data_IF_362331231985
#
_entry.id   IF_362331231985
#
_cell.length_a   1.000
_cell.length_b   1.000
_cell.length_c   1.000
_cell.angle_alpha   90.00
_cell.angle_beta   90.00
_cell.angle_gamma   90.00
#
_symmetry.space_group_name_H-M   'P 1'
#
loop_
_entity.id
_entity.type
_entity.pdbx_description
1 polymer ?
#
# COMPACT_ATOMS: atom_id res chain seq x y z
N UNK A 1 13.60 8.09 -13.75
CA UNK A 1 13.19 7.10 -12.77
C UNK A 1 12.57 5.64 -12.59
N UNK A 2 13.58 4.89 -11.79
CA UNK A 2 13.34 3.44 -11.80
C UNK A 2 11.79 3.37 -10.87
N UNK A 3 10.95 2.81 -11.81
CA UNK A 3 9.51 1.87 -11.06
C UNK A 3 9.94 0.88 -10.44
N UNK A 4 9.83 1.14 -8.86
CA UNK A 4 10.42 0.42 -8.11
C UNK A 4 9.44 -1.22 -8.25
N UNK A 5 9.84 -2.04 -8.86
CA UNK A 5 9.12 -3.63 -9.22
C UNK A 5 8.61 -4.03 -8.00
N UNK A 6 7.40 -3.99 -7.60
CA UNK A 6 6.74 -4.16 -6.73
C UNK A 6 6.58 -6.13 -6.82
N UNK A 7 7.10 -6.63 -8.09
CA UNK A 7 7.47 -8.29 -8.20
C UNK A 7 8.72 -8.13 -7.19
N UNK A 8 9.47 -7.77 -7.35
CA UNK A 8 10.89 -7.71 -6.34
C UNK A 8 10.62 -8.24 -4.82
N UNK A 9 9.08 -7.25 -4.77
CA UNK A 9 9.41 -7.00 -2.98
C UNK A 9 8.17 -7.87 -2.61
N UNK A 10 7.92 -9.17 -3.80
CA UNK A 10 6.70 -9.96 -3.59
C UNK A 10 5.30 -10.03 -3.61
N UNK A 11 5.51 -8.90 -4.80
CA UNK A 11 4.23 -8.94 -5.55
C UNK A 11 3.61 -10.33 -6.65
N UNK A 12 3.28 -10.64 -6.36
CA UNK A 12 3.20 -11.79 -7.12
C UNK A 12 1.71 -11.61 -8.64
N UNK A 13 1.74 -12.90 -9.06
CA UNK A 13 0.87 -12.45 -10.31
C UNK A 13 -0.79 -12.36 -10.28
N UNK A 14 -0.69 -13.43 -8.94
CA UNK A 14 -2.41 -13.78 -8.05
C UNK A 14 -2.35 -12.41 -7.42
N UNK A 15 -1.57 -11.56 -6.61
CA UNK A 15 -1.90 -11.02 -6.27
C UNK A 15 -2.26 -9.69 -6.51
N UNK A 16 -1.54 -9.51 -7.86
CA UNK A 16 -1.66 -8.41 -9.06
C UNK A 16 -2.93 -8.45 -9.76
N UNK A 17 -3.35 -9.66 -9.76
CA UNK A 17 -4.64 -9.78 -10.14
C UNK A 17 -6.34 -9.58 -9.48
N UNK A 18 -5.27 -10.04 -8.15
CA UNK A 18 -6.92 -9.92 -7.20
C UNK A 18 -6.45 -7.86 -6.83
N UNK A 19 -5.81 -7.38 -6.65
CA UNK A 19 -5.79 -6.00 -6.92
C UNK A 19 -6.80 -5.58 -7.73
N UNK A 20 -6.72 -5.98 -9.00
CA UNK A 20 -7.38 -4.99 -10.04
C UNK A 20 -8.90 -5.36 -10.11
N UNK A 21 -9.49 -6.51 -8.83
CA UNK A 21 -10.31 -6.52 -8.75
C UNK A 21 -11.45 -5.40 -7.66
N UNK A 22 -9.85 -4.15 -7.57
CA UNK A 22 -10.55 -3.41 -6.27
C UNK A 22 -10.27 -1.56 -7.22
N UNK A 23 -11.49 -1.52 -7.72
CA UNK A 23 -11.67 -0.08 -8.68
C UNK A 23 -11.14 0.87 -7.71
N UNK A 24 -10.44 1.89 -8.00
CA UNK A 24 -9.87 3.07 -7.50
C UNK A 24 -8.74 2.96 -6.21
N UNK A 25 -8.30 1.34 -6.21
CA UNK A 25 -6.93 1.09 -5.23
C UNK A 25 -5.87 0.54 -6.06
N UNK A 26 -4.75 1.11 -5.61
CA UNK A 26 -3.25 0.47 -6.16
C UNK A 26 -2.90 -0.21 -5.07
N UNK A 27 -2.22 -1.84 -5.41
CA UNK A 27 -1.08 -2.10 -4.89
C UNK A 27 -0.06 -1.38 -4.12
N UNK A 28 0.23 -2.15 -3.04
CA UNK A 28 1.52 -0.80 -2.18
C UNK A 28 1.84 -2.16 -1.38
N UNK A 29 3.40 -2.02 -1.05
CA UNK A 29 3.62 -2.88 0.09
C UNK A 29 3.78 -1.96 1.61
N UNK A 30 3.82 -2.35 2.30
CA UNK A 30 3.66 -2.12 3.90
C UNK A 30 5.44 -2.38 4.19
N UNK A 31 6.83 -1.49 4.22
CA UNK A 31 7.81 -2.27 5.03
C UNK A 31 8.16 -1.34 5.94
N UNK A 32 7.84 -0.61 6.43
CA UNK A 32 7.86 -0.31 7.79
C UNK A 32 6.31 0.25 8.47
N UNK A 33 6.18 -0.08 9.78
CA UNK A 33 4.96 0.44 10.31
C UNK A 33 5.49 0.90 12.08
N UNK A 34 5.28 2.41 12.26
CA UNK A 34 5.32 3.01 13.12
C UNK A 34 4.62 3.87 14.10
N UNK A 35 3.99 3.07 15.49
CA UNK A 35 2.81 4.08 15.47
C UNK A 35 1.78 4.01 14.55
N UNK A 36 1.76 5.43 14.28
CA UNK A 36 0.73 5.71 13.13
C UNK A 36 0.94 6.02 11.68
N UNK A 37 2.10 5.84 11.80
CA UNK A 37 2.93 6.09 10.59
C UNK A 37 3.03 4.57 9.46
N UNK A 38 3.19 4.85 8.54
CA UNK A 38 3.01 3.37 7.80
C UNK A 38 3.82 3.66 6.70
N UNK A 39 4.86 3.14 5.74
CA UNK A 39 5.76 3.44 5.09
C UNK A 39 5.07 2.27 3.62
N UNK A 40 4.59 2.55 2.72
CA UNK A 40 4.36 1.59 1.56
C UNK A 40 4.54 1.66 0.73
N UNK A 41 5.43 0.69 -0.32
CA UNK A 41 6.11 0.64 -1.26
C UNK A 41 4.95 0.65 -2.44
N UNK A 42 5.06 1.52 -3.68
CA UNK A 42 4.09 1.01 -4.95
C UNK A 42 4.66 1.44 -5.98
N UNK A 43 4.38 1.30 -7.03
CA UNK A 43 5.03 1.06 -8.67
C UNK A 43 5.83 2.29 -8.48
N UNK A 44 4.83 3.67 -7.95
CA UNK A 44 5.35 5.14 -8.53
C UNK A 44 6.40 5.77 -7.80
N UNK A 45 6.54 4.86 -5.84
CA UNK A 45 7.81 5.47 -4.91
C UNK A 45 7.00 4.91 -3.88
N UNK A 46 7.74 5.12 -2.97
CA UNK A 46 8.03 5.44 -1.27
C UNK A 46 6.50 6.72 -1.04
N UNK A 47 5.06 6.05 0.09
CA UNK A 47 4.53 7.14 0.16
C UNK A 47 4.61 6.75 2.10
N UNK A 48 4.29 7.80 2.44
CA UNK A 48 3.69 7.41 3.61
C UNK A 48 2.65 7.62 4.29
N UNK A 49 1.89 6.81 4.64
CA UNK A 49 0.65 6.95 5.08
C UNK A 49 0.38 6.89 6.75
N UNK A 50 -0.69 7.75 7.08
CA UNK A 50 -0.78 7.89 8.44
C UNK A 50 -1.99 6.65 8.47
N UNK A 51 -2.26 6.32 9.47
CA UNK A 51 -3.29 5.64 10.07
C UNK A 51 -4.60 6.69 10.59
N UNK A 52 -5.31 7.36 9.43
CA UNK A 52 -6.65 8.26 9.82
C UNK A 52 -7.20 7.40 11.27
N UNK A 53 -7.15 8.09 12.38
CA UNK A 53 -7.90 7.25 13.61
C UNK A 53 -9.42 7.22 12.96
N UNK A 54 -10.22 5.96 12.60
CA UNK A 54 -11.76 6.40 12.88
C UNK A 54 -12.01 7.50 13.85
N UNK A 55 -12.64 8.52 13.09
CA UNK A 55 -13.36 9.12 13.76
C UNK A 55 -13.95 9.24 15.28
N UNK A 56 -13.88 9.11 16.51
CA UNK A 56 -14.40 8.96 17.92
C UNK A 56 -15.76 8.92 17.91
N UNK A 57 -16.73 8.32 17.30
CA UNK A 57 -18.36 8.27 17.33
C UNK A 57 -18.81 7.93 16.30
N UNK A 58 -18.64 6.62 15.91
CA UNK A 58 -19.47 4.91 15.19
C UNK A 58 -20.06 4.51 15.88
N UNK A 59 -21.33 4.89 16.88
CA UNK A 59 -22.47 4.01 17.39
C UNK A 59 -21.59 3.29 18.39
#
# INVERSE_FOLDING_TARGET
>A
MKKKDLKRIGLTKELAAEAKAYEGLYPGRVSSQTKELYRVITEDGEMTAKAGIPPPGGN
#
